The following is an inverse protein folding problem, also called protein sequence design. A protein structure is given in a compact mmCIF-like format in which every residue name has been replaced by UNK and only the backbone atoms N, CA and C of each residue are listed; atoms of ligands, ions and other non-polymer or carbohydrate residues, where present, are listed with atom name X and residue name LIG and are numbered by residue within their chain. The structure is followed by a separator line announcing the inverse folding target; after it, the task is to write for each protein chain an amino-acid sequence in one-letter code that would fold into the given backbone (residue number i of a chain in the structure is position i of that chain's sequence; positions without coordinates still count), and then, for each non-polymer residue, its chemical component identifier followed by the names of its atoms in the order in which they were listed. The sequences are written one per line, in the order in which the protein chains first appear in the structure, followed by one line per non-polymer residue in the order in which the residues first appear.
data_IF_611184419602
#
_entry.id   IF_611184419602
#
_cell.length_a   1.000
_cell.length_b   1.000
_cell.length_c   1.000
_cell.angle_alpha   90.00
_cell.angle_beta   90.00
_cell.angle_gamma   90.00
#
_symmetry.space_group_name_H-M   'P 1'
#
loop_
_entity.id
_entity.type
_entity.pdbx_description
1 polymer ?
#
# COMPACT_ATOMS: atom_id res chain seq x y z
N UNK A 1 -1.27 32.56 -12.78
CA UNK A 1 -2.03 32.42 -11.71
C UNK A 1 -1.21 31.67 -10.44
N UNK A 2 -2.06 31.73 -9.42
CA UNK A 2 -1.71 30.39 -8.24
C UNK A 2 -1.22 29.19 -8.41
N UNK A 3 -0.49 28.36 -7.91
CA UNK A 3 -0.51 26.97 -8.61
C UNK A 3 -1.58 26.08 -7.63
N UNK A 4 -2.35 25.21 -8.18
CA UNK A 4 -3.24 24.84 -7.37
C UNK A 4 -2.70 23.66 -6.34
N UNK A 5 -3.11 24.11 -4.80
CA UNK A 5 -2.69 23.44 -3.81
C UNK A 5 -3.46 21.85 -3.28
N UNK A 6 -2.68 21.00 -3.13
CA UNK A 6 -2.92 19.54 -2.89
C UNK A 6 -2.67 19.23 -0.86
N UNK A 7 -3.81 19.24 -0.41
CA UNK A 7 -3.22 18.67 1.27
C UNK A 7 -3.57 17.23 0.94
N UNK A 8 -2.39 16.72 1.21
CA UNK A 8 -2.47 15.05 1.42
C UNK A 8 -2.36 14.72 3.29
N UNK A 9 -3.45 13.81 3.04
CA UNK A 9 -3.15 13.56 4.91
C UNK A 9 -2.98 12.30 5.04
N UNK A 10 -1.63 12.23 5.63
CA UNK A 10 -1.04 10.76 5.79
C UNK A 10 0.34 10.50 5.11
N UNK A 11 1.42 9.94 5.29
CA UNK A 11 2.75 10.25 4.56
C UNK A 11 3.08 8.35 4.52
N UNK A 12 1.36 7.38 4.63
CA UNK A 12 2.00 5.97 3.92
C UNK A 12 2.50 6.11 2.74
N UNK A 13 2.71 5.03 2.59
CA UNK A 13 3.24 4.34 1.00
C UNK A 13 2.28 5.19 -0.18
N UNK A 14 0.71 5.53 0.27
CA UNK A 14 -0.16 5.55 -0.38
C UNK A 14 -0.32 7.20 -0.75
N UNK A 15 -0.33 8.02 -0.06
CA UNK A 15 0.02 9.42 0.47
C UNK A 15 1.12 10.06 0.02
N UNK A 16 2.57 9.38 -0.06
CA UNK A 16 3.66 10.05 -0.44
C UNK A 16 3.61 9.84 -2.04
N UNK A 17 3.13 8.78 -2.47
CA UNK A 17 3.29 8.49 -3.86
C UNK A 17 1.74 9.60 -4.19
N UNK A 18 0.67 9.83 -3.91
CA UNK A 18 0.11 11.36 -4.34
C UNK A 18 0.48 12.32 -4.91
N UNK A 19 1.43 12.65 -3.50
CA UNK A 19 2.27 13.77 -3.86
C UNK A 19 3.25 14.06 -4.62
N UNK A 20 3.95 12.74 -4.57
CA UNK A 20 5.09 12.77 -5.62
C UNK A 20 3.95 12.94 -7.11
N UNK A 21 3.20 12.24 -7.20
CA UNK A 21 2.58 12.26 -8.40
C UNK A 21 1.79 13.81 -8.73
N UNK A 22 0.94 14.34 -7.89
CA UNK A 22 0.55 15.57 -7.74
C UNK A 22 1.45 16.44 -8.34
N UNK A 23 3.30 16.47 -7.66
CA UNK A 23 4.10 17.59 -7.70
C UNK A 23 4.71 17.34 -8.90
N UNK A 24 4.59 16.56 -9.58
CA UNK A 24 5.71 16.25 -10.82
C UNK A 24 3.87 16.60 -12.09
N UNK A 25 3.00 16.88 -11.79
CA UNK A 25 1.77 17.19 -12.61
C UNK A 25 1.81 18.94 -12.09
N UNK A 26 2.77 19.27 -11.67
CA UNK A 26 2.70 20.99 -11.31
C UNK A 26 1.49 21.52 -10.24
N UNK A 27 1.32 20.61 -9.26
CA UNK A 27 0.35 21.17 -8.39
C UNK A 27 1.53 21.58 -6.52
N UNK A 28 1.12 22.22 -6.17
CA UNK A 28 1.85 22.67 -4.72
C UNK A 28 1.24 21.61 -4.21
N UNK A 29 1.95 20.98 -2.88
CA UNK A 29 1.59 19.99 -2.23
C UNK A 29 2.19 20.04 -0.66
N UNK A 30 1.24 19.72 0.27
CA UNK A 30 1.72 19.38 1.44
C UNK A 30 1.00 18.14 2.02
N UNK A 31 1.54 17.43 2.90
CA UNK A 31 1.52 16.31 3.41
C UNK A 31 1.54 16.75 4.86
N UNK A 32 0.60 16.07 5.34
CA UNK A 32 -0.07 16.12 6.87
C UNK A 32 0.50 14.77 7.40
N UNK A 33 1.38 14.73 8.34
CA UNK A 33 1.67 13.39 8.77
C UNK A 33 1.46 13.67 10.51
N UNK A 34 0.98 12.49 10.97
CA UNK A 34 0.62 12.58 12.95
C UNK A 34 1.66 12.21 13.06
N UNK A 35 2.63 11.91 12.88
CA UNK A 35 3.89 10.72 14.01
C UNK A 35 4.65 11.88 13.86
N UNK A 36 5.61 12.18 14.53
CA UNK A 36 6.78 13.49 14.49
C UNK A 36 7.90 13.08 13.35
N UNK A 37 8.19 11.75 12.65
CA UNK A 37 8.99 11.30 11.77
C UNK A 37 8.47 10.16 11.19
N UNK A 38 9.00 9.95 10.31
CA UNK A 38 8.92 8.32 9.31
C UNK A 38 9.11 7.43 10.27
N UNK A 39 8.85 6.21 10.35
CA UNK A 39 8.98 4.95 11.22
C UNK A 39 10.56 4.64 10.94
N UNK A 40 11.55 4.40 11.56
CA UNK A 40 12.96 3.78 11.40
C UNK A 40 12.87 2.18 10.85
N UNK A 41 11.62 1.80 11.87
CA UNK A 41 11.64 0.26 11.94
C UNK A 41 10.36 0.04 11.43
N UNK A 42 10.11 -1.67 11.45
CA UNK A 42 8.90 -2.06 10.26
C UNK A 42 8.76 -3.43 9.60
N UNK A 43 8.26 -3.10 9.06
CA UNK A 43 8.37 -4.78 8.30
C UNK A 43 8.26 -4.74 6.62
N UNK A 44 8.59 -5.80 5.70
CA UNK A 44 9.18 -5.30 4.38
C UNK A 44 7.87 -5.32 3.44
N UNK A 45 8.16 -4.85 2.43
CA UNK A 45 6.54 -5.07 1.51
C UNK A 45 7.53 -5.47 0.10
N UNK A 46 6.18 -6.36 -0.46
CA UNK A 46 6.69 -7.09 -1.28
C UNK A 46 5.59 -5.77 -2.37
N UNK A 47 6.74 -5.72 -3.74
CA UNK A 47 5.82 -4.60 -4.96
C UNK A 47 6.12 -5.68 -5.82
N UNK A 48 4.42 -5.54 -6.78
CA UNK A 48 4.09 -6.41 -7.33
C UNK A 48 4.31 -5.63 -8.68
N UNK A 49 4.50 -6.22 -10.22
CA UNK A 49 4.35 -5.69 -11.50
C UNK A 49 3.62 -4.62 -11.40
N UNK A 50 2.26 -4.37 -11.35
CA UNK A 50 1.31 -3.47 -11.23
C UNK A 50 1.88 -1.92 -10.34
N UNK A 51 2.50 -2.11 -8.85
CA UNK A 51 2.74 -1.24 -8.26
C UNK A 51 3.98 -0.68 -8.86
N UNK A 52 4.78 -1.29 -9.83
CA UNK A 52 6.35 -1.17 -10.01
C UNK A 52 5.82 -0.12 -11.50
N UNK A 53 5.12 -0.54 -12.31
CA UNK A 53 4.86 0.01 -13.93
C UNK A 53 4.28 1.57 -13.49
N UNK A 54 3.16 1.70 -11.86
CA UNK A 54 2.75 2.80 -11.78
C UNK A 54 3.75 3.52 -11.27
N UNK A 55 4.47 3.09 -10.33
CA UNK A 55 5.55 3.90 -10.35
C UNK A 55 6.30 4.74 -11.17
N UNK A 56 7.19 3.65 -12.10
CA UNK A 56 7.59 4.17 -13.59
C UNK A 56 6.89 5.27 -14.67
N UNK A 57 5.21 5.38 -14.66
CA UNK A 57 4.67 5.60 -14.92
C UNK A 57 4.43 7.62 -14.78
N UNK A 58 5.04 7.52 -13.00
CA UNK A 58 5.31 8.72 -12.87
C UNK A 58 6.91 9.14 -12.91
N UNK A 59 7.73 8.18 -13.03
CA UNK A 59 9.41 8.13 -13.17
C UNK A 59 9.77 8.29 -11.81
N UNK A 60 9.36 7.92 -10.55
CA UNK A 60 9.87 7.18 -9.38
C UNK A 60 10.49 6.18 -9.43
N UNK A 61 11.78 6.40 -9.04
CA UNK A 61 12.88 4.98 -9.24
C UNK A 61 12.87 5.02 -7.32
N UNK A 62 11.90 5.42 -6.53
CA UNK A 62 12.28 5.15 -4.66
C UNK A 62 12.20 3.30 -4.56
N UNK A 63 11.65 2.29 -5.16
CA UNK A 63 11.72 0.69 -5.08
C UNK A 63 13.38 0.55 -5.33
N UNK A 64 14.05 1.46 -6.11
CA UNK A 64 15.52 0.87 -6.39
C UNK A 64 16.42 1.50 -5.04
N UNK A 65 15.95 3.03 -5.14
CA UNK A 65 16.30 3.48 -4.04
C UNK A 65 16.91 2.72 -2.86
N UNK A 66 15.38 2.46 -2.08
CA UNK A 66 15.32 1.86 -0.94
C UNK A 66 15.51 0.31 -1.21
N UNK A 67 17.05 0.50 -1.80
CA UNK A 67 17.42 -0.98 -2.02
C UNK A 67 16.12 -2.50 -1.97
N UNK A 68 16.56 -2.93 -3.02
CA UNK A 68 15.09 -4.19 -3.74
C UNK A 68 15.85 -5.34 -3.96
N UNK A 69 15.34 -6.26 -3.38
CA UNK A 69 15.87 -8.25 -3.70
C UNK A 69 14.87 -8.70 -3.78
N UNK A 70 15.01 -9.56 -5.52
CA UNK A 70 14.54 -10.29 -6.45
C UNK A 70 14.74 -11.74 -5.90
N UNK A 71 13.63 -12.14 -5.40
CA UNK A 71 13.96 -14.12 -4.57
C UNK A 71 14.33 -14.99 -5.95
N UNK A 72 15.11 -15.42 -6.20
CA UNK A 72 14.71 -16.65 -7.26
C UNK A 72 13.59 -17.35 -7.45
N UNK A 73 13.14 -17.64 -6.61
CA UNK A 73 11.53 -18.25 -6.32
C UNK A 73 10.66 -17.97 -5.37
N UNK A 74 9.32 -18.07 -5.74
CA UNK A 74 8.36 -17.85 -4.48
C UNK A 74 7.65 -18.73 -4.69
N UNK A 75 6.48 -18.94 -3.68
CA UNK A 75 5.56 -20.39 -3.09
C UNK A 75 5.33 -20.55 -2.14
N UNK A 76 4.17 -21.46 -2.05
CA UNK A 76 3.68 -22.00 -1.05
C UNK A 76 4.06 -23.12 -0.51
N UNK A 77 4.53 -23.37 0.85
CA UNK A 77 4.98 -24.83 1.75
C UNK A 77 3.68 -25.38 2.50
N UNK A 78 3.99 -26.53 2.86
CA UNK A 78 3.39 -27.06 4.21
C UNK A 78 4.84 -27.18 4.98
N UNK A 79 4.14 -27.19 6.50
CA UNK A 79 5.33 -27.43 7.50
C UNK A 79 6.11 -28.33 7.84
N UNK A 80 6.04 -29.05 6.61
CA UNK A 80 6.94 -30.39 6.23
C UNK A 80 7.91 -30.01 5.62
N UNK A 81 8.15 -29.24 4.50
CA UNK A 81 8.75 -28.35 3.58
C UNK A 81 8.60 -28.67 2.25
N UNK A 82 7.23 -29.31 1.83
CA UNK A 82 6.98 -30.02 0.37
C UNK A 82 6.38 -28.30 -0.03
N UNK A 83 6.72 -28.79 -1.21
CA UNK A 83 5.68 -27.21 -2.26
C UNK A 83 4.90 -27.71 -2.10
N UNK A 84 4.13 -26.92 -1.98
CA UNK A 84 2.32 -26.88 -2.74
C UNK A 84 2.22 -26.21 -4.39
N UNK A 85 3.35 -24.94 -4.37
CA UNK A 85 3.40 -24.12 -5.33
C UNK A 85 4.53 -24.27 -5.23
N UNK A 86 5.42 -23.65 -6.24
CA UNK A 86 6.46 -23.31 -6.96
C UNK A 86 7.00 -22.46 -7.88
N UNK A 87 7.08 -21.21 -8.03
CA UNK A 87 7.47 -19.85 -9.27
C UNK A 87 8.70 -19.73 -9.47
N UNK A 88 9.55 -19.72 -10.51
CA UNK A 88 10.75 -18.91 -10.69
C UNK A 88 10.40 -17.22 -10.54
N UNK A 89 10.79 -16.41 -10.63
CA UNK A 89 10.84 -15.15 -10.78
C UNK A 89 10.93 -15.43 -12.03
N UNK A 90 11.81 -15.44 -12.64
CA UNK A 90 12.19 -15.47 -14.25
C UNK A 90 11.11 -15.69 -15.09
N UNK A 91 10.37 -16.10 -14.79
CA UNK A 91 8.54 -16.67 -15.56
C UNK A 91 7.80 -15.83 -14.86
N UNK A 92 8.08 -15.17 -13.67
CA UNK A 92 7.30 -14.11 -13.62
C UNK A 92 7.69 -12.51 -14.84
N UNK A 93 8.71 -12.80 -14.81
CA UNK A 93 9.42 -11.25 -15.35
C UNK A 93 8.81 -11.72 -16.70
N UNK A 94 9.12 -12.81 -17.18
CA UNK A 94 8.78 -13.14 -18.78
C UNK A 94 7.54 -12.78 -18.89
N UNK A 95 6.61 -13.19 -18.15
CA UNK A 95 4.83 -13.12 -18.15
C UNK A 95 4.54 -11.78 -17.64
N UNK A 96 5.26 -10.67 -17.11
CA UNK A 96 4.85 -9.43 -16.70
C UNK A 96 5.57 -8.37 -17.33
N UNK A 97 6.60 -8.89 -18.09
CA UNK A 97 7.72 -8.06 -18.39
C UNK A 97 8.80 -7.36 -16.76
N UNK A 98 8.03 -7.25 -16.15
CA UNK A 98 9.05 -7.18 -14.71
C UNK A 98 8.66 -7.79 -13.24
N UNK A 99 10.00 -8.06 -12.58
CA UNK A 99 10.01 -9.20 -11.74
C UNK A 99 9.29 -8.52 -11.05
N UNK A 100 8.43 -8.87 -9.71
CA UNK A 100 7.82 -8.72 -8.35
C UNK A 100 10.04 -8.37 -7.23
N UNK A 101 9.64 -7.33 -6.46
CA UNK A 101 10.25 -7.15 -5.72
C UNK A 101 10.41 -6.83 -3.94
N UNK A 102 10.95 -7.23 -3.12
CA UNK A 102 10.83 -6.90 -2.07
C UNK A 102 11.77 -5.86 -1.31
N UNK A 103 11.10 -5.02 -0.59
CA UNK A 103 11.88 -4.07 -0.14
C UNK A 103 11.28 -3.64 1.43
N UNK A 104 12.32 -3.00 2.25
CA UNK A 104 12.37 -2.90 3.74
C UNK A 104 11.20 -1.87 3.47
N UNK A 105 10.28 -1.50 3.91
CA UNK A 105 8.76 -0.44 4.22
C UNK A 105 9.46 0.95 4.53
N UNK A 106 10.37 1.09 5.68
CA UNK A 106 10.67 2.28 6.01
C UNK A 106 11.91 2.67 4.61
N UNK A 107 12.59 2.16 4.46
CA UNK A 107 13.40 2.29 3.32
C UNK A 107 12.61 2.84 2.06
N UNK A 108 11.97 2.22 1.65
CA UNK A 108 11.03 2.70 0.63
C UNK A 108 9.92 3.96 0.96
N UNK A 109 9.49 3.85 2.55
CA UNK A 109 8.79 5.32 2.24
C UNK A 109 9.59 6.30 2.50
N UNK A 110 10.90 6.75 3.17
CA UNK A 110 12.22 7.50 2.95
C UNK A 110 12.41 7.50 2.01
N UNK A 111 12.76 6.63 0.62
CA UNK A 111 13.03 7.04 -0.74
C UNK A 111 12.20 8.21 -1.17
N UNK A 112 10.44 7.38 -0.76
CA UNK A 112 9.51 8.39 -1.66
C UNK A 112 9.14 9.50 -0.95
N UNK A 113 9.55 9.96 0.35
CA UNK A 113 9.67 11.04 1.12
C UNK A 113 11.02 11.74 0.51
N UNK A 114 12.17 11.70 0.50
CA UNK A 114 13.82 12.40 0.22
C UNK A 114 13.24 12.83 -1.77
N UNK A 115 12.10 12.22 -2.27
CA UNK A 115 12.40 12.31 -3.48
C UNK A 115 11.10 14.15 -4.01
N UNK A 116 10.19 14.39 -2.84
CA UNK A 116 9.37 15.32 -2.40
C UNK A 116 10.62 16.60 -2.39
N UNK A 117 10.02 18.19 -2.49
CA UNK A 117 10.47 19.07 -2.57
C UNK A 117 10.95 19.25 -0.97
N UNK A 118 11.69 20.02 -0.37
CA UNK A 118 11.83 19.95 1.37
C UNK A 118 10.68 20.97 1.63
N UNK A 119 10.09 21.30 2.55
CA UNK A 119 9.13 21.77 3.32
C UNK A 119 7.60 21.03 3.04
N UNK A 120 7.37 20.21 2.21
CA UNK A 120 6.06 19.15 1.40
C UNK A 120 5.90 18.55 2.73
N UNK A 121 6.32 18.17 3.82
CA UNK A 121 6.04 17.24 4.67
C UNK A 121 5.76 17.43 6.09
N UNK A 122 4.98 17.64 6.63
CA UNK A 122 4.37 18.28 8.03
C UNK A 122 4.41 17.34 8.91
N UNK A 123 5.58 16.90 9.71
CA UNK A 123 5.14 16.02 10.66
C UNK A 123 4.18 16.55 12.17
N UNK A 124 4.20 15.72 12.56
CA UNK A 124 2.91 15.94 13.83
C UNK A 124 2.12 16.42 14.27
N UNK A 125 1.73 16.65 12.27
CA UNK A 125 0.64 17.08 12.25
C UNK A 125 -0.77 16.30 11.42
N UNK A 126 -1.89 15.97 12.33
CA UNK A 126 -3.20 15.56 11.52
C UNK A 126 -3.98 16.47 11.17
N UNK A 127 -4.50 16.02 10.24
CA UNK A 127 -5.66 16.29 9.49
C UNK A 127 -6.98 15.96 10.02
N UNK A 128 -7.75 16.76 11.04
CA UNK A 128 -8.71 17.12 11.67
C UNK A 128 -10.05 16.57 11.21
N UNK A 129 -10.04 17.70 10.48
CA UNK A 129 -11.33 17.72 9.71
C UNK A 129 -11.26 18.28 8.75
N UNK A 130 -12.31 18.30 7.32
CA UNK A 130 -12.11 19.05 6.08
C UNK A 130 -13.25 19.75 6.27
N UNK A 131 -13.50 21.33 6.08
CA UNK A 131 -14.45 22.02 5.90
C UNK A 131 -14.95 22.05 4.12
N UNK A 132 -15.35 21.42 3.59
CA UNK A 132 -15.79 21.35 1.83
C UNK A 132 -17.71 21.90 1.75
N UNK A 133 -18.05 23.03 2.52
CA UNK A 133 -19.40 23.07 2.40
C UNK A 133 -19.25 24.17 1.70
N UNK A 134 -20.18 23.91 0.56
CA UNK A 134 -21.00 24.52 -0.36
C UNK A 134 -20.52 24.90 -1.99
N UNK A 135 -19.34 24.36 -2.20
CA UNK A 135 -18.80 24.01 -3.35
C UNK A 135 -17.69 25.08 -3.71
N UNK A 136 -17.19 25.44 -2.38
CA UNK A 136 -16.00 26.46 -1.86
C UNK A 136 -14.80 25.57 -2.26
N UNK A 137 -13.35 25.76 -2.14
CA UNK A 137 -12.05 25.14 -1.73
C UNK A 137 -12.32 24.98 -0.44
N UNK A 138 -12.12 23.78 -0.17
CA UNK A 138 -12.11 23.03 0.92
C UNK A 138 -11.03 23.77 2.14
N UNK A 139 -11.26 23.85 3.45
CA UNK A 139 -10.18 24.25 4.11
C UNK A 139 -10.02 22.64 5.15
N UNK A 140 -8.77 22.31 5.16
CA UNK A 140 -8.99 21.29 6.18
C UNK A 140 -7.91 21.82 7.23
N UNK A 141 -8.09 21.58 8.17
CA UNK A 141 -8.14 21.69 9.30
C UNK A 141 -7.04 21.06 9.95
N UNK A 142 -6.26 21.39 11.15
CA UNK A 142 -5.24 20.40 11.37
C UNK A 142 -4.73 20.16 13.14
N UNK A 143 -4.49 19.66 13.71
CA UNK A 143 -4.04 19.76 15.01
C UNK A 143 -3.14 20.66 15.40
N UNK A 144 -2.06 21.13 14.61
CA UNK A 144 -1.30 22.11 14.92
C UNK A 144 -1.81 23.65 14.76
N UNK A 145 -3.72 23.88 14.39
CA UNK A 145 -4.38 24.92 14.54
C UNK A 145 -4.28 25.02 13.25
N UNK A 146 -3.87 25.28 12.37
CA UNK A 146 -3.68 25.57 11.24
C UNK A 146 -4.40 25.25 10.34
N UNK A 147 -5.22 26.66 9.31
CA UNK A 147 -6.22 26.34 8.47
C UNK A 147 -5.37 26.11 7.17
N UNK A 148 -5.67 25.18 6.15
CA UNK A 148 -4.65 24.96 4.93
C UNK A 148 -6.04 25.39 4.03
N UNK A 149 -5.87 25.99 2.89
CA UNK A 149 -6.92 26.28 1.84
C UNK A 149 -6.50 25.20 0.92
N UNK A 150 -7.39 24.33 0.48
CA UNK A 150 -6.97 23.56 -1.06
C UNK A 150 -7.56 23.37 -1.81
N UNK A 151 -6.89 22.84 -2.95
CA UNK A 151 -7.99 22.73 -4.52
C UNK A 151 -8.41 21.28 -4.65
N UNK A 152 -8.14 20.43 -3.86
CA UNK A 152 -7.71 19.07 -3.62
C UNK A 152 -7.44 18.57 -2.23
N UNK A 153 -8.08 17.52 -1.82
CA UNK A 153 -8.14 16.71 -0.24
C UNK A 153 -7.40 15.25 -0.78
N UNK A 154 -6.30 15.23 -0.48
CA UNK A 154 -6.48 13.13 -0.79
C UNK A 154 -6.27 12.69 0.77
N UNK A 155 -7.44 12.10 1.05
CA UNK A 155 -7.47 11.24 2.57
C UNK A 155 -6.57 10.06 2.30
N UNK A 156 -5.16 9.98 2.64
CA UNK A 156 -4.46 8.79 2.71
C UNK A 156 -4.46 7.92 4.06
N UNK A 157 -5.08 8.49 5.00
CA UNK A 157 -5.36 8.75 6.55
C UNK A 157 -4.84 7.31 7.36
N UNK A 158 -4.93 5.85 6.68
CA UNK A 158 -4.61 4.82 6.69
C UNK A 158 -6.08 3.82 6.93
N UNK A 159 -5.77 2.53 7.61
CA UNK A 159 -7.18 1.89 7.99
C UNK A 159 -7.96 2.31 9.14
N UNK A 160 -8.07 3.09 9.81
CA UNK A 160 -8.24 3.84 10.60
C UNK A 160 -9.01 4.92 10.72
N UNK A 161 -9.23 5.65 9.22
CA UNK A 161 -9.39 7.04 8.44
C UNK A 161 -10.48 7.55 9.85
N UNK A 162 -10.26 9.07 9.73
CA UNK A 162 -11.30 9.95 10.33
C UNK A 162 -11.56 10.33 9.27
N UNK A 163 -11.46 10.80 8.29
CA UNK A 163 -11.85 11.03 7.65
C UNK A 163 -12.79 10.18 6.35
N UNK A 164 -12.94 8.90 6.34
CA UNK A 164 -13.84 8.31 5.85
C UNK A 164 -15.13 7.88 7.15
N UNK A 165 -14.71 8.09 8.14
CA UNK A 165 -15.39 7.82 9.32
C UNK A 165 -16.47 8.73 9.48
N UNK A 166 -16.38 10.34 9.31
CA UNK A 166 -17.03 11.77 8.94
C UNK A 166 -18.16 11.73 7.93
N UNK A 167 -17.37 11.20 6.68
CA UNK A 167 -17.72 11.37 5.02
C UNK A 167 -18.90 10.13 5.28
N UNK A 168 -18.29 9.10 5.61
CA UNK A 168 -19.37 7.60 5.55
C UNK A 168 -20.00 7.00 6.52
N UNK A 169 -20.61 8.00 7.20
CA UNK A 169 -21.09 7.88 8.79
C UNK A 169 -21.68 6.26 8.57
N UNK A 170 -22.88 5.75 7.85
CA UNK A 170 -23.17 4.88 7.64
C UNK A 170 -22.36 3.49 6.70
N UNK A 171 -21.55 3.98 6.54
CA UNK A 171 -20.20 2.50 6.35
C UNK A 171 -20.03 1.37 7.70
N UNK A 172 -20.04 0.18 7.50
CA UNK A 172 -20.23 -0.85 9.10
C UNK A 172 -18.29 -0.87 8.99
N UNK A 173 -17.56 0.08 8.84
CA UNK A 173 -15.97 0.26 9.49
C UNK A 173 -15.47 -0.68 8.97
N UNK A 174 -14.56 -1.51 10.12
CA UNK A 174 -13.81 -2.72 9.61
C UNK A 174 -14.47 -3.67 10.07
N UNK A 175 -13.44 -4.59 9.86
CA UNK A 175 -13.95 -6.58 10.00
C UNK A 175 -13.35 -6.94 10.07
N UNK A 176 -12.77 -7.79 11.30
CA UNK A 176 -11.72 -8.39 11.70
C UNK A 176 -11.71 -9.55 10.87
N UNK A 177 -10.90 -10.51 10.35
CA UNK A 177 -10.44 -11.65 9.49
C UNK A 177 -10.45 -12.75 10.40
N UNK A 178 -10.09 -12.80 11.50
CA UNK A 178 -9.90 -13.69 12.29
C UNK A 178 -8.46 -14.13 12.17
N UNK A 179 -7.95 -13.38 11.96
CA UNK A 179 -6.33 -13.45 12.14
C UNK A 179 -5.79 -12.51 12.94
N UNK A 180 -4.75 -12.72 13.53
CA UNK A 180 -3.23 -11.92 14.31
C UNK A 180 -2.27 -11.73 13.48
N UNK A 181 -1.30 -11.14 13.15
CA UNK A 181 -0.20 -11.38 12.63
C UNK A 181 1.00 -10.34 13.58
N UNK A 182 2.50 -11.39 13.51
CA UNK A 182 3.52 -10.78 14.28
C UNK A 182 4.07 -10.66 12.31
N UNK A 183 4.73 -9.24 12.68
CA UNK A 183 6.12 -8.76 11.20
C UNK A 183 6.89 -8.37 12.13
N UNK A 184 8.44 -8.56 11.51
CA UNK A 184 9.92 -8.45 11.91
C UNK A 184 10.77 -8.56 10.95
N UNK A 185 11.72 -7.74 11.33
CA UNK A 185 12.81 -7.85 10.21
C UNK A 185 14.07 -8.49 11.21
N UNK A 186 14.43 -9.62 10.34
CA UNK A 186 15.86 -10.45 11.31
C UNK A 186 17.06 -10.12 10.31
N UNK A 187 18.08 -10.03 11.46
CA UNK A 187 19.44 -10.27 10.37
C UNK A 187 19.94 -11.96 10.96
N UNK A 188 20.39 -12.33 9.62
CA UNK A 188 20.54 -13.38 9.77
C UNK A 188 21.52 -14.02 8.67
N UNK A 189 22.71 -13.34 8.88
CA UNK A 189 24.10 -13.51 7.68
C UNK A 189 24.20 -14.66 7.40
N UNK A 190 24.28 -15.53 8.60
CA UNK A 190 24.77 -17.18 8.63
C UNK A 190 23.65 -17.84 7.61
N UNK A 191 22.61 -17.34 7.43
CA UNK A 191 22.00 -17.76 6.61
C UNK A 191 21.76 -17.51 4.84
N UNK A 192 21.23 -18.24 4.29
CA UNK A 192 21.67 -18.24 2.40
C UNK A 192 20.15 -18.65 1.98
N UNK A 193 18.94 -17.85 2.41
CA UNK A 193 17.77 -17.84 1.65
C UNK A 193 17.07 -17.23 0.13
N UNK A 194 17.08 -18.23 -0.75
CA UNK A 194 17.25 -17.38 -1.86
C UNK A 194 15.44 -17.33 -2.60
N UNK A 195 14.57 -17.78 -1.48
CA UNK A 195 13.28 -18.06 -2.04
C UNK A 195 12.48 -17.42 -0.91
N UNK A 196 11.49 -16.46 -1.64
CA UNK A 196 10.16 -15.94 -0.50
C UNK A 196 9.09 -17.31 -0.73
N UNK A 197 8.66 -17.13 0.74
CA UNK A 197 8.13 -18.64 0.73
C UNK A 197 7.24 -18.24 2.07
N UNK A 198 5.65 -18.97 1.91
CA UNK A 198 4.77 -19.02 2.57
C UNK A 198 4.69 -20.49 3.57
N UNK A 199 4.75 -20.67 4.21
CA UNK A 199 4.43 -22.33 5.09
C UNK A 199 2.80 -21.86 5.40
N UNK A 200 2.24 -22.57 4.81
CA UNK A 200 0.71 -22.69 5.19
C UNK A 200 0.52 -24.19 6.21
N UNK A 201 0.22 -23.69 7.58
CA UNK A 201 -0.01 -24.68 8.58
C UNK A 201 -1.48 -25.03 8.98
N UNK A 202 -1.89 -25.60 9.69
CA UNK A 202 -3.69 -25.23 10.39
C UNK A 202 -4.16 -24.20 11.02
N UNK A 203 -4.61 -23.23 10.67
CA UNK A 203 -5.24 -21.81 11.34
C UNK A 203 -3.76 -21.21 11.28
N UNK A 204 -2.47 -21.29 10.72
CA UNK A 204 -1.38 -20.33 11.20
C UNK A 204 -0.91 -20.48 9.82
N UNK A 205 0.37 -19.60 9.34
CA UNK A 205 1.07 -19.34 8.32
C UNK A 205 2.74 -18.60 8.95
N UNK A 206 3.61 -19.05 8.39
CA UNK A 206 4.69 -18.18 8.17
C UNK A 206 5.34 -17.84 7.07
N UNK A 207 5.69 -16.62 6.86
CA UNK A 207 6.26 -16.26 5.67
C UNK A 207 7.57 -15.61 5.87
N UNK A 208 8.71 -16.08 4.95
CA UNK A 208 9.98 -15.95 4.88
C UNK A 208 10.16 -14.72 3.53
N UNK A 209 10.90 -13.81 3.04
CA UNK A 209 10.55 -12.81 2.58
C UNK A 209 12.64 -12.53 2.58
N UNK A 210 13.59 -12.62 1.69
CA UNK A 210 14.69 -12.31 1.86
C UNK A 210 15.01 -10.92 1.34
N UNK A 211 15.39 -10.16 2.08
CA UNK A 211 15.93 -8.51 1.49
C UNK A 211 17.04 -7.92 1.23
N UNK A 212 17.51 -6.85 0.32
CA UNK A 212 18.69 -6.76 -0.11
C UNK A 212 19.75 -6.12 0.57
N UNK A 213 19.39 -5.62 2.04
CA UNK A 213 20.52 -5.68 3.04
C UNK A 213 20.81 -6.37 3.92
N UNK A 214 20.65 -8.05 3.17
CA UNK A 214 21.02 -8.89 4.18
C UNK A 214 19.60 -9.76 5.05
N UNK A 215 19.05 -8.65 5.62
CA UNK A 215 18.13 -9.01 6.20
C UNK A 215 16.77 -9.76 6.16
N UNK A 216 16.02 -10.41 7.01
CA UNK A 216 15.20 -11.47 6.28
C UNK A 216 13.99 -10.49 7.02
N UNK A 217 12.95 -10.30 5.67
CA UNK A 217 11.12 -10.05 6.52
C UNK A 217 10.17 -11.38 6.59
N UNK A 218 10.09 -11.09 7.80
CA UNK A 218 9.43 -12.39 8.78
C UNK A 218 8.26 -11.95 8.88
N UNK A 219 6.99 -12.44 8.37
CA UNK A 219 5.65 -12.70 9.02
C UNK A 219 5.19 -13.90 9.60
N UNK A 220 4.19 -14.19 10.20
CA UNK A 220 3.56 -14.88 11.06
C UNK A 220 2.06 -14.77 11.30
N UNK A 221 1.11 -15.28 11.03
CA UNK A 221 -0.02 -15.38 11.33
C UNK A 221 -0.55 -16.54 12.05
N UNK A 222 -1.91 -16.56 12.95
CA UNK A 222 -2.94 -17.06 13.77
C UNK A 222 -4.30 -16.85 13.91
N UNK A 223 -5.13 -17.83 13.83
CA UNK A 223 -6.19 -17.51 14.10
C UNK A 223 -6.64 -17.74 15.04
N UNK A 224 -6.84 -16.47 16.32
CA UNK A 224 -6.79 -16.04 17.41
C UNK A 224 -8.49 -14.84 17.50
N UNK A 225 -8.76 -15.12 18.84
CA UNK A 225 -9.65 -13.98 18.62
C UNK A 225 -8.68 -12.38 18.61
N UNK A 226 -9.84 -11.24 18.70
CA UNK A 226 -9.33 -10.34 18.45
C UNK A 226 -8.90 -9.87 19.96
N UNK A 227 -7.73 -9.06 19.65
CA UNK A 227 -7.29 -8.56 20.94
C UNK A 227 -6.17 -9.34 21.73
N UNK A 228 -6.34 -10.67 21.04
CA UNK A 228 -5.31 -11.79 21.86
C UNK A 228 -3.58 -11.07 21.57
N UNK A 229 -3.07 -10.90 22.87
CA UNK A 229 -1.87 -11.01 23.04
C UNK A 229 -1.27 -11.92 23.67
N UNK A 230 0.30 -12.17 23.20
CA UNK A 230 0.73 -12.95 24.31
C UNK A 230 1.91 -12.10 25.30
N UNK A 231 2.51 -12.71 26.12
CA UNK A 231 2.96 -12.19 27.09
C UNK A 231 4.54 -11.92 26.79
N UNK A 232 5.20 -12.39 25.95
CA UNK A 232 6.40 -12.71 24.96
C UNK A 232 5.76 -13.02 23.47
N UNK A 233 6.24 -12.42 22.76
CA UNK A 233 5.45 -12.53 21.54
C UNK A 233 6.75 -13.40 20.82
N UNK A 234 8.25 -13.84 21.28
CA UNK A 234 9.00 -14.60 20.85
C UNK A 234 8.47 -15.88 21.50
N UNK A 235 8.52 -16.06 22.49
CA UNK A 235 7.93 -17.39 23.01
C UNK A 235 6.68 -17.80 22.26
N UNK A 236 5.80 -17.09 22.09
CA UNK A 236 4.60 -17.62 21.29
C UNK A 236 5.22 -17.51 20.03
N UNK A 237 5.98 -17.53 18.98
CA UNK A 237 6.41 -17.90 17.80
C UNK A 237 7.27 -18.73 17.95
N UNK A 238 7.94 -19.26 18.79
CA UNK A 238 8.87 -20.63 18.72
C UNK A 238 7.96 -21.86 19.04
N UNK A 239 7.20 -21.67 19.98
CA UNK A 239 5.63 -22.49 20.76
C UNK A 239 4.97 -23.19 19.32
N UNK A 240 4.58 -22.05 18.01
CA UNK A 240 3.23 -21.90 17.03
C UNK A 240 4.44 -22.90 15.90
N UNK A 241 5.75 -22.97 15.67
CA UNK A 241 6.32 -22.61 14.73
C UNK A 241 7.50 -23.16 14.56
N UNK A 242 8.93 -23.51 15.75
CA UNK A 242 9.39 -24.21 15.84
C UNK A 242 9.13 -25.78 15.58
N UNK A 243 8.52 -26.40 15.74
CA UNK A 243 8.63 -27.47 14.93
C UNK A 243 8.56 -27.96 13.47
N UNK A 244 8.69 -26.78 12.67
CA UNK A 244 8.51 -26.45 11.37
C UNK A 244 9.58 -26.89 10.50
N UNK A 245 9.73 -27.03 9.13
CA UNK A 245 10.75 -27.57 8.32
C UNK A 245 11.80 -26.35 8.50
N UNK A 246 12.80 -26.48 8.20
CA UNK A 246 13.93 -26.13 7.93
C UNK A 246 14.03 -24.43 6.84
N UNK A 247 14.03 -22.99 6.80
CA UNK A 247 15.39 -22.86 8.07
C UNK A 247 13.95 -22.06 8.84
N UNK A 248 13.05 -22.18 8.94
CA UNK A 248 12.14 -21.62 10.18
C UNK A 248 12.42 -22.04 11.66
N UNK A 249 12.81 -22.74 11.99
CA UNK A 249 13.58 -23.18 13.40
C UNK A 249 14.73 -22.50 13.50
N UNK A 250 15.54 -21.94 12.67
CA UNK A 250 17.63 -21.18 12.50
C UNK A 250 16.72 -19.67 12.74
N UNK A 251 15.72 -19.33 11.71
CA UNK A 251 15.34 -18.11 12.14
C UNK A 251 14.58 -17.77 13.12
N UNK A 252 13.65 -18.69 14.09
CA UNK A 252 13.60 -18.24 15.14
C UNK A 252 14.13 -18.10 16.36
N UNK A 253 14.94 -19.15 16.06
CA UNK A 253 16.42 -18.61 17.02
C UNK A 253 16.92 -16.96 17.43
N UNK A 254 17.52 -16.64 16.25
CA UNK A 254 17.55 -15.17 15.46
C UNK A 254 16.33 -14.11 16.19
N UNK A 255 15.47 -14.84 16.62
CA UNK A 255 13.72 -14.43 16.98
C UNK A 255 14.11 -14.20 18.40
N UNK A 256 14.87 -15.02 18.78
CA UNK A 256 15.25 -14.91 20.09
C UNK A 256 15.33 -13.61 20.78
N UNK A 257 16.30 -13.10 19.50
CA UNK A 257 17.84 -12.35 20.05
C UNK A 257 16.79 -10.86 19.89
N UNK A 258 15.72 -10.86 19.44
CA UNK A 258 15.37 -9.62 19.08
C UNK A 258 14.62 -9.04 20.50
N UNK A 259 14.55 -7.71 20.35
CA UNK A 259 13.89 -6.94 21.57
C UNK A 259 12.10 -7.19 21.33
N UNK A 260 11.51 -7.38 22.04
CA UNK A 260 9.73 -7.52 22.01
C UNK A 260 8.73 -6.25 21.21
N UNK A 261 9.81 -5.22 21.26
CA UNK A 261 9.09 -4.22 21.06
C UNK A 261 9.46 -4.29 18.59
N UNK A 262 10.67 -4.78 18.32
CA UNK A 262 11.05 -5.07 17.01
C UNK A 262 9.72 -6.30 16.57
N UNK A 263 8.96 -6.65 17.43
CA UNK A 263 8.16 -7.73 16.75
C UNK A 263 6.62 -6.95 16.85
N UNK A 264 6.33 -6.34 15.65
CA UNK A 264 5.33 -5.78 15.29
C UNK A 264 3.69 -6.96 15.62
N UNK A 265 3.13 -7.00 16.73
CA UNK A 265 1.56 -8.22 16.41
C UNK A 265 0.47 -7.11 16.18
N UNK A 266 -0.38 -7.39 15.48
CA UNK A 266 -1.58 -6.85 15.07
C UNK A 266 -2.93 -7.29 14.99
N UNK A 267 -3.71 -7.06 14.73
CA UNK A 267 -4.98 -7.94 14.25
C UNK A 267 -4.91 -7.60 12.78
N UNK A 268 -5.30 -8.28 12.53
CA UNK A 268 -5.64 -8.46 11.05
C UNK A 268 -7.43 -7.71 10.74
N UNK A 269 -7.40 -6.82 9.76
CA UNK A 269 -8.83 -5.87 9.50
C UNK A 269 -8.69 -5.70 7.86
N UNK A 270 -9.88 -5.58 7.68
CA UNK A 270 -10.15 -5.36 6.17
C UNK A 270 -11.37 -4.63 6.09
N UNK A 271 -11.95 -3.66 4.74
CA UNK A 271 -13.11 -3.17 5.48
C UNK A 271 -14.34 -4.10 5.24
N UNK A 272 -15.64 -3.74 5.95
CA UNK A 272 -16.48 -4.62 6.01
C UNK A 272 -17.24 -4.80 4.32
N UNK A 273 -17.51 -3.69 4.02
CA UNK A 273 -17.88 -3.15 2.32
C UNK A 273 -17.09 -2.20 1.58
N UNK A 274 -16.78 -2.35 0.02
CA UNK A 274 -16.64 -1.39 -0.28
C UNK A 274 -17.25 0.15 -0.32
N UNK A 275 -16.46 1.26 -0.35
CA UNK A 275 -17.10 2.48 -0.50
C UNK A 275 -18.00 3.04 -1.06
N UNK A 276 -19.21 3.60 -0.95
CA UNK A 276 -20.22 3.74 -2.07
C UNK A 276 -19.28 4.70 -3.63
N UNK A 277 -18.37 5.65 -2.98
CA UNK A 277 -17.83 6.39 -4.05
C UNK A 277 -16.57 6.60 -3.15
N UNK A 278 -15.14 6.88 -4.07
CA UNK A 278 -13.96 7.53 -3.95
C UNK A 278 -13.54 8.65 -3.91
N UNK A 279 -14.74 9.67 -3.59
CA UNK A 279 -14.92 10.99 -3.24
C UNK A 279 -15.61 11.81 -2.71
N UNK A 280 -15.49 12.83 -2.66
CA UNK A 280 -16.93 13.66 -1.79
C UNK A 280 -16.21 14.94 -2.00
N UNK A 281 -17.06 16.08 -2.58
CA UNK A 281 -16.33 17.33 -3.07
C UNK A 281 -15.22 17.41 -4.11
N UNK A 282 -14.50 18.36 -2.98
CA UNK A 282 -12.90 17.96 -3.34
C UNK A 282 -12.25 16.71 -2.53
N UNK A 283 -12.49 16.26 -1.81
CA UNK A 283 -11.69 15.42 -1.28
C UNK A 283 -11.56 13.75 -1.88
N UNK A 284 -10.55 13.22 -2.43
CA UNK A 284 -10.57 11.88 -2.57
C UNK A 284 -9.94 10.91 -1.68
N UNK A 285 -10.48 9.96 -1.31
CA UNK A 285 -10.21 8.90 -0.50
C UNK A 285 -9.16 7.58 -1.40
N UNK A 286 -8.00 7.36 -0.56
CA UNK A 286 -7.08 6.45 -1.54
C UNK A 286 -6.09 4.55 -0.12
N UNK A 287 -5.89 4.10 -1.12
CA UNK A 287 -5.07 3.31 -0.12
C UNK A 287 -6.21 2.38 1.14
N UNK A 288 -5.62 2.16 2.05
CA UNK A 288 -6.60 1.99 3.29
C UNK A 288 -7.26 2.48 3.60
N UNK A 289 -7.43 3.72 3.10
CA UNK A 289 -8.66 5.10 3.94
C UNK A 289 -9.71 4.61 3.02
N UNK A 290 -9.42 4.02 1.62
CA UNK A 290 -10.43 4.21 0.36
C UNK A 290 -11.12 2.19 1.10
N UNK A 291 -10.12 1.09 0.85
CA UNK A 291 -10.13 0.42 0.57
C UNK A 291 -9.33 -1.26 1.20
N UNK A 292 -8.72 -0.82 2.59
CA UNK A 292 -8.42 -1.90 3.25
C UNK A 292 -8.58 -3.32 3.38
N UNK A 293 -7.61 -4.16 2.96
CA UNK A 293 -7.68 -5.11 2.84
C UNK A 293 -6.44 -5.99 3.33
N UNK A 294 -7.43 -7.11 3.57
CA UNK A 294 -6.36 -8.75 4.07
C UNK A 294 -5.27 -9.08 3.27
N UNK A 295 -3.90 -8.83 4.14
CA UNK A 295 -2.67 -8.60 3.18
C UNK A 295 -2.39 -10.14 2.19
N UNK A 296 -3.28 -11.20 2.22
CA UNK A 296 -3.28 -12.21 1.65
C UNK A 296 -2.50 -12.32 0.41
N UNK A 297 -2.56 -11.47 -0.45
CA UNK A 297 -2.33 -11.21 -2.07
C UNK A 297 -0.90 -9.65 -2.19
N UNK A 298 -0.39 -9.46 -1.04
CA UNK A 298 0.42 -7.81 -1.26
C UNK A 298 0.06 -7.42 -1.97
N UNK A 299 -1.28 -7.25 -1.74
CA UNK A 299 -1.68 -6.01 -2.25
C UNK A 299 -2.30 -4.87 -1.73
N UNK A 300 -2.35 -4.50 -0.98
CA UNK A 300 -2.84 -3.44 0.18
C UNK A 300 -1.88 -2.01 -0.48
N UNK A 301 -0.60 -1.99 -0.49
CA UNK A 301 0.33 -1.13 -0.80
C UNK A 301 0.62 -0.53 -2.17
N UNK A 302 0.21 -2.06 -3.18
CA UNK A 302 0.56 -2.19 -4.61
C UNK A 302 -1.04 -1.26 -4.97
N UNK A 303 -2.08 -1.35 -4.23
CA UNK A 303 -3.00 -1.03 -4.79
C UNK A 303 -3.53 0.76 -4.24
N UNK A 304 -2.48 1.34 -3.41
CA UNK A 304 -2.31 2.85 -2.86
C UNK A 304 -1.44 3.55 -3.96
N UNK A 305 -0.62 2.73 -4.72
CA UNK A 305 0.60 3.31 -5.65
C UNK A 305 -0.48 3.41 -6.57
N UNK A 306 -1.42 2.21 -7.00
CA UNK A 306 -2.07 2.56 -8.25
C UNK A 306 -3.19 3.43 -8.60
N UNK A 307 -3.65 3.71 -6.98
CA UNK A 307 -4.51 4.87 -6.91
C UNK A 307 -3.66 6.21 -6.89
N UNK A 308 -2.99 6.56 -6.23
CA UNK A 308 -1.97 7.99 -6.12
C UNK A 308 -1.61 8.25 -7.75
N UNK A 309 -1.03 7.19 -8.23
CA UNK A 309 -0.88 7.96 -9.83
C UNK A 309 -1.92 8.07 -10.78
N UNK A 310 -3.50 6.64 -10.57
CA UNK A 310 -4.66 7.26 -11.66
C UNK A 310 -4.89 8.49 -10.90
N UNK A 311 -5.45 8.87 -9.63
CA UNK A 311 -5.97 9.98 -9.35
C UNK A 311 -5.28 11.08 -10.28
N UNK A 312 -3.80 11.14 -9.88
CA UNK A 312 -2.76 12.28 -10.23
C UNK A 312 -3.03 12.39 -11.86
N UNK A 313 -3.14 10.94 -12.43
CA UNK A 313 -3.30 11.75 -13.92
C UNK A 313 -4.46 11.84 -14.44
N UNK A 314 -5.83 11.55 -13.74
CA UNK A 314 -6.95 12.26 -13.90
C UNK A 314 -7.19 13.74 -13.93
N UNK A 315 -6.53 14.24 -13.30
CA UNK A 315 -6.55 15.45 -12.64
C UNK A 315 -6.19 16.39 -13.45
N UNK A 316 -6.62 17.72 -14.07
CA UNK A 316 -6.09 18.60 -14.45
C UNK A 316 -4.52 18.82 -13.94
N UNK A 317 -3.91 19.06 -15.02
CA UNK A 317 -1.98 19.76 -14.54
C UNK A 317 -2.61 20.91 -13.69
N UNK A 318 -1.53 21.16 -12.73
CA UNK A 318 -1.23 22.52 -11.99
C UNK A 318 -0.64 23.22 -13.11
N UNK A 319 -0.97 24.48 -12.71
CA UNK A 319 -0.14 25.40 -13.70
C UNK A 319 1.30 25.42 -13.55
N UNK A 320 2.25 25.37 -14.61
CA UNK A 320 3.37 25.19 -14.94
C UNK A 320 3.65 27.05 -14.39
N UNK A 321 4.13 27.30 -13.48
CA UNK A 321 4.72 28.51 -13.55
C UNK A 321 5.45 28.61 -15.28
N UNK A 322 5.46 29.54 -15.89
CA UNK A 322 6.31 30.03 -17.35
C UNK A 322 7.74 30.30 -16.44
N UNK A 323 8.37 29.09 -16.61
CA UNK A 323 10.04 30.14 -16.32
C UNK A 323 10.35 30.64 -17.40
N UNK A 324 10.55 31.51 -17.02
CA UNK A 324 10.84 33.25 -18.01
C UNK A 324 12.05 32.76 -18.31
N UNK A 325 12.09 32.28 -19.73
CA UNK A 325 13.16 32.74 -20.94
C UNK A 325 12.75 34.63 -21.13
N UNK A 326 14.20 35.22 -20.64
CA UNK A 326 13.92 36.66 -20.78
C UNK A 326 13.90 36.73 -22.69
N UNK A 327 12.90 36.75 -23.56
CA UNK A 327 12.52 37.83 -24.39
C UNK A 327 11.44 38.90 -24.26
N UNK A 328 12.05 39.88 -24.51
CA UNK A 328 11.57 41.00 -24.85
C UNK A 328 10.71 41.06 -26.15
N UNK A 329 9.62 40.60 -26.24
CA UNK A 329 8.62 40.96 -27.11
C UNK A 329 7.41 41.42 -26.69
N UNK A 330 6.85 42.70 -26.61
CA UNK A 330 6.03 43.57 -26.51
C UNK A 330 5.24 43.65 -27.52
N UNK A 331 3.92 43.11 -27.68
CA UNK A 331 2.92 42.56 -28.50
C UNK A 331 1.32 42.70 -27.93
N UNK A 332 0.83 43.85 -27.62
CA UNK A 332 -0.39 44.21 -26.82
C UNK A 332 -1.66 43.84 -27.48
N UNK A 333 -1.89 42.58 -27.43
CA UNK A 333 -3.47 41.66 -27.40
C UNK A 333 -3.61 40.87 -27.50
N UNK A 334 -3.95 40.10 -26.40
CA UNK A 334 -4.51 39.07 -26.49
C UNK A 334 -4.87 38.54 -24.86
N UNK A 335 -6.27 39.08 -24.55
CA UNK A 335 -7.16 39.17 -23.34
C UNK A 335 -7.80 38.03 -23.33
N UNK A 336 -7.50 36.67 -23.00
CA UNK A 336 -7.62 35.28 -22.54
C UNK A 336 -8.34 35.72 -21.14
N UNK A 337 -9.16 35.78 -21.35
CA UNK A 337 -10.50 36.22 -19.70
C UNK A 337 -9.78 34.47 -18.79
N UNK A 338 -9.17 35.20 -17.84
CA UNK A 338 -9.05 33.85 -16.81
C UNK A 338 -9.82 32.70 -16.59
N UNK A 339 -9.76 31.77 -17.18
CA UNK A 339 -10.43 30.50 -16.59
C UNK A 339 -11.22 30.73 -15.57
N UNK A 340 -12.40 31.08 -15.75
CA UNK A 340 -13.39 30.71 -14.48
C UNK A 340 -13.23 29.62 -13.42
N UNK A 341 -13.15 30.16 -12.09
CA UNK A 341 -13.20 28.92 -11.18
C UNK A 341 -14.30 28.05 -10.97
N UNK A 342 -15.21 28.32 -11.97
CA UNK A 342 -16.88 27.00 -11.91
C UNK A 342 -15.54 25.96 -12.88
N UNK A 343 -14.89 26.11 -14.51
CA UNK A 343 -14.34 25.74 -15.15
C UNK A 343 -13.45 25.04 -14.17
N UNK A 344 -12.77 25.28 -13.19
CA UNK A 344 -11.87 24.33 -12.71
C UNK A 344 -12.50 23.62 -11.75
N UNK A 345 -13.50 24.17 -11.07
CA UNK A 345 -14.25 23.39 -10.25
C UNK A 345 -14.58 21.88 -11.01
N UNK A 346 -14.86 22.05 -11.92
CA UNK A 346 -15.95 20.97 -12.76
C UNK A 346 -14.87 20.17 -13.34
N UNK A 347 -14.10 20.75 -13.79
CA UNK A 347 -13.03 19.67 -14.12
C UNK A 347 -12.33 18.67 -12.54
N UNK A 348 -12.42 18.90 -11.74
CA UNK A 348 -11.74 18.57 -10.42
C UNK A 348 -12.58 17.49 -10.35
N UNK A 349 -14.29 17.98 -10.22
CA UNK A 349 -15.43 17.13 -9.90
C UNK A 349 -15.15 15.72 -11.04
N UNK A 350 -14.70 16.14 -12.53
CA UNK A 350 -15.08 15.17 -13.19
C UNK A 350 -13.72 13.96 -12.81
N UNK A 351 -12.76 14.29 -12.45
CA UNK A 351 -11.51 13.75 -12.79
C UNK A 351 -11.80 13.00 -11.66
N UNK A 352 -12.26 13.67 -10.37
CA UNK A 352 -12.95 12.81 -8.93
C UNK A 352 -13.78 11.42 -9.15
N UNK A 353 -14.79 11.54 -10.30
CA UNK A 353 -16.05 10.66 -10.70
C UNK A 353 -15.11 9.69 -11.38
N UNK A 354 -13.94 10.25 -12.75
CA UNK A 354 -13.64 9.30 -13.50
C UNK A 354 -12.66 8.23 -12.57
N UNK A 355 -11.86 8.71 -11.32
CA UNK A 355 -11.24 8.52 -10.86
C UNK A 355 -12.29 6.78 -10.17
N UNK A 356 -13.12 7.48 -9.27
CA UNK A 356 -13.98 6.35 -8.61
C UNK A 356 -14.41 5.05 -9.38
N UNK A 357 -14.64 5.59 -10.75
CA UNK A 357 -15.18 4.69 -12.00
C UNK A 357 -13.87 3.65 -12.26
N UNK A 358 -12.62 4.47 -12.13
CA UNK A 358 -11.53 3.45 -12.53
C UNK A 358 -10.92 2.63 -11.24
N UNK A 359 -10.97 2.75 -10.22
CA UNK A 359 -10.68 2.41 -8.57
C UNK A 359 -11.77 1.23 -8.21
N UNK A 360 -13.08 2.02 -7.87
CA UNK A 360 -13.60 1.67 -7.21
C UNK A 360 -13.66 -0.16 -7.00
N UNK A 361 -14.27 -0.38 -7.92
CA UNK A 361 -14.53 -2.34 -8.55
C UNK A 361 -13.43 -3.05 -8.79
N UNK A 362 -11.63 -1.99 -9.17
CA UNK A 362 -11.11 -3.17 -8.88
C UNK A 362 -10.23 -3.46 -7.71
N UNK A 363 -10.55 -2.32 -6.85
CA UNK A 363 -10.12 -2.60 -5.60
C UNK A 363 -10.39 -3.89 -5.14
N UNK A 364 -12.38 -3.54 -4.63
CA UNK A 364 -13.02 -4.23 -3.97
C UNK A 364 -12.62 -5.87 -4.59
N UNK A 365 -12.50 -6.40 -6.08
CA UNK A 365 -12.36 -7.30 -6.52
C UNK A 365 -11.24 -7.96 -5.54
N UNK A 366 -10.13 -6.85 -5.92
CA UNK A 366 -9.25 -7.49 -4.72
C UNK A 366 -8.91 -8.02 -3.65
N UNK A 367 -9.95 -6.99 -2.97
CA UNK A 367 -10.36 -6.67 -1.51
C UNK A 367 -11.29 -8.51 -1.32
N UNK A 368 -12.26 -8.63 -2.22
CA UNK A 368 -12.62 -9.84 -1.73
C UNK A 368 -11.63 -11.13 -2.06
N UNK A 369 -10.76 -11.01 -3.50
CA UNK A 369 -9.94 -11.93 -3.50
C UNK A 369 -9.20 -12.38 -2.49
N UNK A 370 -8.40 -11.41 -1.99
CA UNK A 370 -7.44 -11.07 -0.96
C UNK A 370 -8.16 -11.91 0.44
N UNK A 371 -9.50 -11.53 0.90
CA UNK A 371 -10.34 -12.54 1.82
C UNK A 371 -10.29 -13.89 1.54
N UNK A 372 -10.45 -14.03 0.60
CA UNK A 372 -11.05 -15.46 -0.51
C UNK A 372 -9.36 -16.53 -0.06
N UNK A 373 -8.45 -15.91 -0.23
CA UNK A 373 -7.50 -16.81 -0.25
C UNK A 373 -6.84 -16.64 1.58
N UNK A 374 -7.05 -15.62 2.21
CA UNK A 374 -7.02 -15.95 3.79
C UNK A 374 -7.60 -16.46 4.15
N UNK A 375 -8.88 -16.71 3.86
CA UNK A 375 -9.95 -17.97 4.54
C UNK A 375 -9.23 -19.60 3.92
N UNK A 376 -8.74 -19.75 2.92
CA UNK A 376 -8.19 -20.70 2.65
C UNK A 376 -6.89 -21.20 3.66
N UNK A 377 -5.74 -19.65 3.66
CA UNK A 377 -4.90 -20.22 4.30
C UNK A 377 -4.81 -20.49 5.82
N UNK A 378 -6.08 -19.86 6.49
CA UNK A 378 -6.78 -20.18 8.06
C UNK A 378 -7.24 -21.61 8.08
N UNK A 379 -7.71 -22.41 7.03
CA UNK A 379 -8.44 -23.67 7.52
C UNK A 379 -7.66 -24.22 8.63
N UNK A 380 -8.82 -24.39 9.68
CA UNK A 380 -7.88 -24.92 11.02
C UNK A 380 -8.37 -26.75 11.20
N UNK A 381 -9.44 -27.23 10.38
CA UNK A 381 -9.56 -28.61 10.28
C UNK A 381 -8.57 -29.47 9.55
N UNK A 382 -8.64 -30.28 9.81
CA UNK A 382 -7.01 -31.21 9.02
C UNK A 382 -7.41 -32.06 7.99
N UNK A 383 -8.89 -32.35 7.97
CA UNK A 383 -9.52 -32.72 6.29
C UNK A 383 -9.46 -31.60 5.68
N UNK A 384 -10.14 -30.62 6.20
CA UNK A 384 -9.97 -28.98 4.96
C UNK A 384 -8.83 -28.79 5.07
N UNK A 385 -7.83 -28.91 5.77
CA UNK A 385 -6.37 -28.19 5.24
C UNK A 385 -6.15 -29.40 4.20
N UNK A 386 -5.73 -30.61 4.62
CA UNK A 386 -5.73 -31.42 3.43
C UNK A 386 -6.26 -31.35 1.95
N UNK A 387 -7.33 -31.68 1.94
CA UNK A 387 -8.50 -31.26 0.80
C UNK A 387 -7.78 -29.63 0.02
N UNK A 388 -6.95 -28.56 0.79
CA UNK A 388 -6.81 -27.42 0.45
C UNK A 388 -5.82 -27.52 -0.51
N UNK A 389 -4.28 -28.11 0.32
CA UNK A 389 -3.12 -28.76 -0.02
C UNK A 389 -3.35 -29.73 -1.31
N UNK A 390 -4.12 -30.32 -1.61
CA UNK A 390 -4.43 -31.35 -2.71
C UNK A 390 -5.00 -30.41 -3.19
N UNK A 391 -5.54 -29.29 -3.61
CA UNK A 391 -5.94 -28.84 -4.88
C UNK A 391 -5.07 -27.12 -4.96
N UNK A 392 -4.31 -27.05 -4.12
CA UNK A 392 -3.11 -25.92 -4.47
C UNK A 392 -2.02 -26.67 -5.07
N UNK A 393 -1.70 -28.03 -4.63
CA UNK A 393 -0.43 -28.62 -5.55
C UNK A 393 -1.44 -29.12 -6.95
N UNK A 394 -2.14 -29.53 -6.77
CA UNK A 394 -2.85 -29.63 -8.13
C UNK A 394 -2.98 -28.99 -9.14
N UNK A 395 -2.92 -27.48 -8.42
CA UNK A 395 -2.75 -26.27 -9.98
C UNK A 395 -1.98 -26.09 -10.46
N UNK A 396 -2.31 -26.48 -11.99
CA UNK A 396 -0.81 -25.85 -13.03
C UNK A 396 -0.37 -25.15 -12.69
N UNK A 397 1.12 -24.72 -12.71
CA UNK A 397 1.68 -23.48 -12.37
C UNK A 397 1.25 -22.28 -13.48
N UNK A 398 1.16 -22.72 -14.83
CA UNK A 398 0.72 -21.92 -15.66
C UNK A 398 -0.89 -21.58 -14.99
N UNK A 399 -1.38 -22.32 -14.78
CA UNK A 399 -3.11 -21.77 -14.62
C UNK A 399 -2.78 -20.74 -13.13
N UNK A 400 -2.29 -21.55 -12.44
CA UNK A 400 -1.66 -20.51 -11.01
C UNK A 400 -1.53 -18.81 -11.44
N UNK A 401 -0.58 -18.98 -12.12
CA UNK A 401 0.17 -17.41 -12.73
C UNK A 401 -1.02 -16.50 -13.74
N UNK A 402 -1.59 -17.60 -14.87
CA UNK A 402 -2.86 -16.82 -15.17
C UNK A 402 -4.25 -16.17 -13.97
N UNK A 403 -4.26 -16.59 -13.23
CA UNK A 403 -4.96 -16.24 -12.19
C UNK A 403 -4.24 -15.08 -11.78
N UNK A 404 -3.19 -14.60 -11.95
CA UNK A 404 -2.85 -13.69 -11.20
C UNK A 404 -2.54 -12.18 -12.57
N UNK A 405 -3.16 -12.63 -13.60
CA UNK A 405 -2.98 -11.97 -14.89
C UNK A 405 -3.51 -10.65 -14.77
N UNK A 406 -4.85 -10.33 -14.32
CA UNK A 406 -5.95 -9.46 -13.64
C UNK A 406 -5.20 -8.76 -12.70
N UNK A 407 -4.34 -9.26 -11.73
CA UNK A 407 -4.18 -8.56 -10.36
C UNK A 407 -2.47 -7.39 -10.81
N UNK A 408 -1.77 -8.59 -11.61
CA UNK A 408 -0.13 -7.67 -12.42
C UNK A 408 -0.77 -7.14 -13.74
N UNK A 409 -1.05 -7.07 -14.01
CA UNK A 409 -1.30 -6.57 -15.93
C UNK A 409 -2.48 -5.78 -15.33
N UNK A 410 -3.17 -5.69 -14.75
CA UNK A 410 -4.71 -4.72 -14.55
C UNK A 410 -4.59 -3.44 -14.39
N UNK A 411 -2.92 -2.49 -13.84
CA UNK A 411 -2.71 -1.21 -13.71
C UNK A 411 -2.57 -0.70 -15.59
N UNK A 412 -3.35 0.27 -15.59
CA UNK A 412 -3.58 1.14 -16.57
C UNK A 412 -3.61 2.29 -16.74
N UNK A 413 -2.93 3.36 -17.12
CA UNK A 413 -3.82 4.70 -17.49
C UNK A 413 -4.80 5.05 -17.88
N UNK A 414 -5.77 5.59 -17.50
CA UNK A 414 -7.49 5.52 -18.27
C UNK A 414 -6.66 7.15 -19.48
N UNK A 415 -7.44 6.49 -20.60
CA UNK A 415 -7.36 7.37 -21.55
C UNK A 415 -7.77 9.08 -21.13
#
# INVERSE_FOLDING_TARGET
MPKRHAVVAGAGIGGLTAALALHRRGWQVTVCERAPELPATGAGIGLAPNALRALDAIGVDAARAAGSAIPITMGVRRPDGRWLTRTRTADMASRYGIAPIAVPRPAFTAALAAALPSGTLRYGTTVTAVDDAGGRRPIVRTSAGHDLPADLVVAADGIHSALRRAYFPAHHGLHYIGETAWRMLVDAPDLRLPAMSETWGRGCRFGVTPLSDGRYYLYATAVVPPGTRSADPRTELVHRFGSWHDPIPALLDHIRSLEPDDILQNDLYDLAAPLPVLHHGRIAWLGDAAHAMAPNLGQGGCQAIEDAVILAHLLPAGDAGHAGNGGDSTDPADDAAPANDADSTNAVAAALAAYTAARRDRTDAVRVRARRVGRLGALRNPLAAAARDLAVRATPGRLALRGMDDLFNGFRLPA
#
